data_IF_185418725324
#
_entry.id   IF_185418725324
#
_cell.length_a   1.000
_cell.length_b   1.000
_cell.length_c   1.000
_cell.angle_alpha   90.00
_cell.angle_beta   90.00
_cell.angle_gamma   90.00
#
_symmetry.space_group_name_H-M   'P 1'
#
loop_
_entity.id
_entity.type
_entity.pdbx_description
1 polymer ?
#
# COMPACT_ATOMS: atom_id res chain seq x y z
N UNK A 1 10.93 -11.07 21.83
CA UNK A 1 11.57 -12.70 21.55
C UNK A 1 11.70 -12.94 19.90
N UNK A 2 12.77 -13.66 20.33
CA UNK A 2 13.59 -14.09 18.95
C UNK A 2 12.59 -15.43 18.08
N UNK A 3 12.39 -15.21 16.68
CA UNK A 3 11.79 -16.49 15.92
C UNK A 3 12.31 -17.26 16.27
N UNK A 4 13.52 -17.92 16.37
CA UNK A 4 13.78 -18.97 16.98
C UNK A 4 13.25 -19.86 17.77
N UNK A 5 12.91 -18.97 19.12
CA UNK A 5 11.95 -19.23 20.62
C UNK A 5 10.62 -19.41 20.29
N UNK A 6 10.13 -19.20 19.15
CA UNK A 6 8.43 -19.58 19.23
C UNK A 6 8.40 -20.94 19.01
N UNK A 7 7.58 -21.45 19.75
CA UNK A 7 6.76 -22.69 20.00
C UNK A 7 5.29 -22.46 19.28
N UNK A 8 4.83 -23.77 19.04
CA UNK A 8 3.32 -24.02 18.59
C UNK A 8 2.84 -23.58 18.92
N UNK A 9 1.51 -22.97 18.77
CA UNK A 9 0.79 -22.20 19.13
C UNK A 9 0.91 -20.18 19.98
N UNK A 10 2.16 -20.18 19.47
CA UNK A 10 2.40 -18.90 19.89
C UNK A 10 2.05 -17.77 18.99
N UNK A 11 1.58 -16.80 19.62
CA UNK A 11 0.91 -15.63 18.88
C UNK A 11 1.64 -14.67 18.18
N UNK A 12 1.38 -14.71 16.90
CA UNK A 12 2.19 -14.18 16.39
C UNK A 12 1.00 -12.43 15.49
N UNK A 13 2.08 -11.40 15.66
CA UNK A 13 1.15 -10.30 14.77
C UNK A 13 1.83 -9.75 13.49
N UNK A 14 0.98 -10.00 12.64
CA UNK A 14 1.06 -9.33 11.49
C UNK A 14 0.58 -7.93 11.52
N UNK A 15 1.63 -6.85 10.99
CA UNK A 15 0.88 -5.31 10.75
C UNK A 15 0.72 -5.41 9.06
N UNK A 16 -0.11 -5.23 7.97
CA UNK A 16 -0.30 -4.71 6.72
C UNK A 16 0.14 -3.46 6.81
N UNK A 17 1.17 -2.89 5.88
CA UNK A 17 1.38 -1.69 5.93
C UNK A 17 0.30 -0.77 4.84
N UNK A 18 -0.61 -1.86 3.93
CA UNK A 18 -0.80 -0.95 2.87
C UNK A 18 -2.35 -0.89 3.28
N UNK A 19 -3.20 -1.71 4.84
CA UNK A 19 -4.13 -1.25 4.77
C UNK A 19 -4.17 -0.54 6.44
N UNK A 20 -3.10 -0.97 6.95
CA UNK A 20 -3.01 -0.67 8.11
C UNK A 20 -3.74 -1.06 9.17
N UNK A 21 -3.44 -2.42 9.15
CA UNK A 21 -4.26 -3.68 10.31
C UNK A 21 -2.96 -4.41 10.62
N UNK A 22 -3.97 -4.85 11.94
CA UNK A 22 -2.88 -5.45 13.04
C UNK A 22 -3.62 -7.21 12.94
N UNK A 23 -3.14 -8.06 12.32
CA UNK A 23 -3.80 -9.37 12.90
C UNK A 23 -3.28 -10.71 13.54
N UNK A 24 -4.11 -11.34 14.29
CA UNK A 24 -3.19 -12.01 15.66
C UNK A 24 -3.01 -12.99 14.03
N UNK A 25 -1.71 -14.12 14.30
CA UNK A 25 -2.22 -15.19 13.54
C UNK A 25 -1.55 -16.26 15.24
N UNK A 26 -1.19 -17.83 14.73
CA UNK A 26 -0.84 -18.54 15.50
C UNK A 26 0.45 -19.41 14.78
N UNK A 27 1.72 -19.76 15.58
CA UNK A 27 2.46 -20.83 15.04
C UNK A 27 2.26 -22.14 15.00
N UNK A 28 2.23 -22.32 13.87
CA UNK A 28 1.73 -24.06 13.62
C UNK A 28 2.83 -24.61 13.24
N UNK A 29 3.92 -24.27 12.62
CA UNK A 29 5.52 -25.18 12.57
C UNK A 29 6.48 -24.14 12.82
N UNK A 30 7.48 -24.38 13.06
CA UNK A 30 9.11 -23.63 12.77
C UNK A 30 10.17 -24.36 12.53
N UNK A 31 10.64 -24.36 12.12
CA UNK A 31 12.10 -25.32 11.66
C UNK A 31 13.14 -24.12 10.44
N UNK A 32 14.16 -25.06 10.41
CA UNK A 32 14.98 -24.10 9.77
C UNK A 32 15.13 -24.49 8.09
N UNK A 33 14.91 -23.52 8.03
CA UNK A 33 15.17 -23.27 6.32
C UNK A 33 16.22 -23.70 5.60
N UNK A 34 16.05 -25.00 5.21
CA UNK A 34 17.06 -25.79 4.43
C UNK A 34 16.93 -25.82 3.00
N UNK A 35 18.13 -25.38 1.99
CA UNK A 35 18.30 -25.47 0.71
C UNK A 35 18.73 -26.68 0.46
N UNK A 36 18.63 -27.63 -0.36
CA UNK A 36 19.17 -28.84 -1.12
C UNK A 36 20.30 -29.42 0.27
N UNK A 37 19.85 -29.42 1.23
CA UNK A 37 20.07 -30.14 2.66
C UNK A 37 21.26 -29.33 3.74
N UNK A 38 21.04 -28.54 3.15
CA UNK A 38 21.82 -26.83 3.67
C UNK A 38 21.17 -25.90 4.81
N UNK A 39 21.42 -25.72 5.68
CA UNK A 39 20.75 -24.79 6.30
C UNK A 39 20.90 -23.11 5.29
N UNK A 40 20.28 -22.18 5.38
CA UNK A 40 20.40 -21.29 4.56
C UNK A 40 20.61 -19.42 5.22
N UNK A 41 21.01 -19.26 4.75
CA UNK A 41 21.75 -17.82 5.77
C UNK A 41 21.43 -16.49 4.90
N UNK A 42 21.25 -15.48 5.71
CA UNK A 42 19.99 -14.58 4.98
C UNK A 42 21.68 -14.14 4.32
N UNK A 43 21.57 -12.74 3.77
CA UNK A 43 22.06 -11.61 3.29
C UNK A 43 23.04 -10.86 4.46
N UNK A 44 22.52 -10.99 5.60
CA UNK A 44 23.25 -10.21 6.72
C UNK A 44 24.11 -11.33 7.89
N UNK A 45 24.12 -12.44 6.94
CA UNK A 45 25.12 -13.98 7.68
C UNK A 45 23.90 -14.64 9.02
N UNK A 46 22.53 -14.21 8.74
CA UNK A 46 22.09 -15.43 10.06
C UNK A 46 20.98 -15.96 9.48
N UNK A 47 20.97 -17.13 10.24
CA UNK A 47 20.77 -18.06 9.90
C UNK A 47 19.22 -18.35 9.76
N UNK A 48 18.08 -18.95 8.65
CA UNK A 48 16.95 -18.27 8.17
C UNK A 48 16.10 -19.79 8.75
N UNK A 49 14.79 -19.60 8.95
CA UNK A 49 13.64 -20.26 9.55
C UNK A 49 12.75 -20.27 8.08
N UNK A 50 12.12 -21.30 8.63
CA UNK A 50 10.77 -21.25 8.01
C UNK A 50 9.54 -21.66 9.06
N UNK A 51 8.87 -19.99 9.42
CA UNK A 51 7.33 -20.11 10.80
C UNK A 51 6.60 -20.07 9.87
N UNK A 52 5.46 -21.06 9.86
CA UNK A 52 3.55 -21.18 9.48
C UNK A 52 2.93 -20.79 10.28
N UNK A 53 2.51 -19.38 9.75
CA UNK A 53 1.26 -18.79 10.73
C UNK A 53 0.34 -19.58 9.91
N UNK A 54 -0.62 -19.42 10.68
CA UNK A 54 -2.43 -19.68 10.17
C UNK A 54 -3.12 -18.31 10.74
N UNK A 55 -3.71 -17.64 9.88
CA UNK A 55 -4.18 -16.57 10.76
C UNK A 55 -5.76 -16.76 9.58
N UNK A 56 -7.00 -16.64 10.60
CA UNK A 56 -7.68 -16.63 9.96
C UNK A 56 -8.34 -17.86 9.37
N UNK A 57 -7.90 -19.18 10.04
CA UNK A 57 -7.95 -20.48 9.06
C UNK A 57 -6.59 -20.54 8.44
N UNK A 58 -5.77 -19.85 7.71
CA UNK A 58 -5.06 -20.16 6.07
C UNK A 58 -4.05 -19.61 6.78
N UNK A 59 -2.91 -20.99 6.59
CA UNK A 59 -1.74 -21.16 6.95
C UNK A 59 -0.80 -20.30 5.79
N UNK A 60 0.38 -19.22 6.45
CA UNK A 60 1.20 -18.81 5.35
C UNK A 60 3.04 -19.50 5.88
N UNK A 61 3.64 -19.93 4.88
CA UNK A 61 5.00 -20.24 5.48
C UNK A 61 5.75 -18.70 5.09
N UNK A 62 6.67 -18.17 6.22
CA UNK A 62 7.60 -17.29 6.53
C UNK A 62 8.78 -17.71 6.34
N UNK A 63 9.60 -17.09 5.56
CA UNK A 63 11.31 -17.52 5.71
C UNK A 63 11.76 -16.47 6.37
N UNK A 64 12.16 -16.25 7.76
CA UNK A 64 13.06 -14.93 8.12
C UNK A 64 13.93 -15.24 9.03
N UNK A 65 14.63 -14.42 9.22
CA UNK A 65 15.89 -14.66 9.93
C UNK A 65 15.43 -15.19 11.41
N UNK A 66 16.33 -15.67 11.84
CA UNK A 66 15.89 -16.73 13.42
C UNK A 66 16.23 -15.68 14.71
N UNK A 67 17.18 -14.47 14.52
CA UNK A 67 17.56 -13.99 15.54
C UNK A 67 16.70 -12.35 15.91
N UNK A 68 15.27 -12.35 14.72
CA UNK A 68 15.18 -11.24 15.08
C UNK A 68 13.60 -11.42 15.87
N UNK A 69 12.80 -10.72 16.10
CA UNK A 69 11.54 -10.38 17.27
C UNK A 69 10.61 -9.44 15.99
N UNK A 70 11.47 -8.78 15.34
CA UNK A 70 10.56 -8.41 14.01
C UNK A 70 11.17 -8.34 12.92
N UNK A 71 9.96 -8.88 12.02
CA UNK A 71 10.98 -9.10 10.92
C UNK A 71 9.78 -8.46 9.65
N UNK A 72 10.56 -8.10 8.05
CA UNK A 72 9.50 -7.72 7.09
C UNK A 72 9.75 -8.81 5.78
N UNK A 73 8.04 -8.82 5.47
CA UNK A 73 7.78 -9.84 4.38
C UNK A 73 7.00 -8.91 3.30
N UNK A 74 7.78 -8.36 2.69
CA UNK A 74 7.06 -7.87 1.91
C UNK A 74 6.31 -6.65 2.15
N UNK A 75 5.19 -6.25 1.89
CA UNK A 75 4.25 -5.34 2.70
C UNK A 75 3.71 -5.44 3.98
N UNK A 76 3.67 -6.81 4.47
CA UNK A 76 4.02 -7.17 5.97
C UNK A 76 4.92 -7.43 6.80
N UNK A 77 4.56 -6.59 8.73
CA UNK A 77 5.51 -6.32 9.50
C UNK A 77 4.97 -8.08 10.12
N UNK A 78 6.24 -8.72 10.43
CA UNK A 78 6.05 -10.02 11.33
C UNK A 78 6.32 -9.73 12.68
N UNK A 79 5.72 -9.80 13.78
CA UNK A 79 6.62 -9.41 15.03
C UNK A 79 6.10 -10.83 16.12
N UNK A 80 6.81 -11.08 16.83
CA UNK A 80 6.42 -11.87 18.50
C UNK A 80 5.76 -11.58 19.34
N UNK A 81 6.52 -10.12 19.74
CA UNK A 81 5.30 -9.30 20.78
C UNK A 81 4.52 -7.72 19.66
N UNK A 82 3.31 -7.70 20.81
CA UNK A 82 2.63 -6.84 19.77
C UNK A 82 3.44 -5.72 20.11
N UNK A 83 3.55 -5.24 20.94
CA UNK A 83 4.66 -3.71 21.17
C UNK A 83 5.44 -3.27 20.15
N UNK A 84 6.01 -4.68 20.11
CA UNK A 84 7.27 -4.25 18.82
C UNK A 84 6.94 -3.83 17.70
N UNK A 85 5.82 -3.65 17.31
CA UNK A 85 4.93 -2.92 15.88
C UNK A 85 4.93 -1.81 16.40
N UNK A 86 4.92 -0.97 16.99
CA UNK A 86 4.24 0.50 17.82
C UNK A 86 5.85 1.20 17.07
N UNK A 87 6.97 0.67 16.99
CA UNK A 87 7.69 2.28 15.91
C UNK A 87 7.38 1.90 14.38
N UNK A 88 6.80 0.60 14.05
CA UNK A 88 6.44 0.60 12.78
C UNK A 88 5.14 1.31 12.12
N UNK A 89 4.37 0.77 13.30
CA UNK A 89 2.82 1.86 12.83
C UNK A 89 3.41 3.66 13.08
N UNK A 90 4.37 4.16 13.90
CA UNK A 90 4.52 5.27 14.29
C UNK A 90 5.24 5.50 13.17
N UNK A 91 5.97 5.03 11.69
CA UNK A 91 6.74 5.56 10.71
C UNK A 91 5.33 5.20 9.77
N UNK A 92 4.55 4.88 9.68
CA UNK A 92 3.42 4.98 8.74
C UNK A 92 2.78 6.09 8.68
N UNK A 93 2.61 6.18 10.25
CA UNK A 93 1.90 7.79 10.71
C UNK A 93 2.56 8.81 9.83
N UNK A 94 3.64 9.15 10.36
CA UNK A 94 4.51 9.60 9.78
C UNK A 94 4.97 9.88 8.06
N UNK A 95 5.25 8.73 7.91
CA UNK A 95 5.72 8.60 6.15
C UNK A 95 3.64 9.89 5.60
N UNK A 96 2.67 9.20 6.41
CA UNK A 96 1.31 9.89 5.98
C UNK A 96 1.42 11.42 6.10
N UNK A 97 1.96 11.73 7.01
CA UNK A 97 2.06 12.73 7.84
C UNK A 97 2.52 14.14 6.36
N UNK A 98 3.98 13.18 6.14
CA UNK A 98 4.72 14.16 5.38
C UNK A 98 4.24 14.57 3.78
N UNK A 99 3.72 13.06 3.44
CA UNK A 99 2.89 13.59 2.36
C UNK A 99 1.81 14.32 2.15
N UNK A 100 1.01 14.61 3.37
CA UNK A 100 -0.21 15.04 3.72
C UNK A 100 0.39 16.91 3.65
N UNK A 101 1.59 17.09 3.94
CA UNK A 101 1.97 18.13 4.34
C UNK A 101 2.72 18.71 2.98
N UNK A 102 2.98 17.99 2.44
CA UNK A 102 3.33 18.37 1.13
C UNK A 102 2.72 18.09 -0.33
N UNK A 103 1.64 17.63 0.02
CA UNK A 103 0.00 17.88 -1.04
C UNK A 103 0.14 18.74 -1.31
N UNK A 104 -0.60 20.43 -0.90
CA UNK A 104 -0.45 21.60 -0.88
C UNK A 104 0.78 22.12 -2.07
N UNK A 105 1.90 22.34 -1.30
CA UNK A 105 3.21 22.86 -2.40
C UNK A 105 2.95 21.98 -3.65
N UNK A 106 3.09 20.49 -3.62
CA UNK A 106 3.16 19.87 -4.87
C UNK A 106 2.15 20.00 -6.07
N UNK A 107 0.70 20.53 -5.33
CA UNK A 107 -0.21 20.41 -6.10
C UNK A 107 -0.01 21.94 -6.77
N UNK A 108 0.54 23.01 -5.78
CA UNK A 108 0.54 24.06 -6.37
C UNK A 108 2.31 24.58 -7.86
N UNK A 109 3.19 23.63 -7.20
CA UNK A 109 4.28 22.99 -8.27
C UNK A 109 3.96 22.36 -9.51
N UNK A 110 3.25 21.38 -9.57
CA UNK A 110 2.07 21.02 -10.81
C UNK A 110 1.49 21.86 -11.67
N UNK A 111 0.05 23.00 -10.92
CA UNK A 111 -0.04 23.81 -11.65
C UNK A 111 0.70 24.57 -12.73
N UNK A 112 1.54 25.62 -11.46
CA UNK A 112 3.06 26.14 -12.41
C UNK A 112 3.21 25.59 -13.23
N UNK A 113 3.83 24.41 -13.32
CA UNK A 113 4.81 23.40 -14.24
C UNK A 113 3.69 23.55 -15.96
N UNK A 114 2.20 22.95 -15.33
CA UNK A 114 1.54 23.30 -16.43
C UNK A 114 1.43 24.46 -17.11
N UNK A 115 1.12 25.58 -16.58
CA UNK A 115 0.87 26.83 -17.49
C UNK A 115 2.54 26.93 -17.73
N UNK A 116 3.41 26.75 -17.46
CA UNK A 116 4.52 27.00 -18.02
C UNK A 116 4.94 25.98 -19.22
N UNK A 117 4.53 25.03 -19.30
CA UNK A 117 4.99 24.11 -20.15
C UNK A 117 3.58 24.95 -21.51
N UNK A 118 2.09 25.40 -21.49
CA UNK A 118 1.48 26.09 -22.06
C UNK A 118 2.15 26.84 -23.09
N UNK A 119 2.81 27.94 -21.50
CA UNK A 119 3.73 29.09 -22.46
C UNK A 119 4.94 28.86 -23.56
N UNK A 120 5.16 27.44 -22.99
CA UNK A 120 6.83 27.07 -23.71
C UNK A 120 6.22 26.40 -24.83
N UNK A 121 5.79 25.79 -25.30
CA UNK A 121 5.46 25.19 -25.96
C UNK A 121 3.32 25.31 -26.58
N UNK A 122 3.42 26.25 -27.63
CA UNK A 122 2.02 26.47 -28.43
C UNK A 122 1.30 25.17 -28.48
N UNK A 123 1.63 24.82 -28.95
CA UNK A 123 1.06 23.11 -29.06
C UNK A 123 -0.08 22.55 -27.87
N UNK A 124 0.59 22.34 -27.17
CA UNK A 124 0.26 21.83 -25.62
C UNK A 124 -1.16 22.76 -25.21
N UNK A 125 -0.39 23.98 -25.22
CA UNK A 125 -1.66 25.29 -25.31
C UNK A 125 -3.34 25.09 -25.61
N UNK A 126 -2.47 24.75 -27.59
CA UNK A 126 -4.42 24.76 -27.48
C UNK A 126 -4.46 23.20 -27.34
N UNK A 127 -3.46 22.26 -27.58
CA UNK A 127 -4.41 20.92 -27.23
C UNK A 127 -5.23 21.07 -25.48
N UNK A 128 -4.41 22.04 -24.82
CA UNK A 128 -5.51 22.20 -23.98
C UNK A 128 -6.86 22.97 -23.60
N UNK A 129 -6.98 24.14 -24.63
CA UNK A 129 -8.27 24.56 -24.88
C UNK A 129 -9.12 23.88 -26.04
N UNK A 130 -8.64 23.02 -26.91
CA UNK A 130 -9.48 22.00 -27.16
C UNK A 130 -10.09 20.95 -26.25
N UNK A 131 -9.43 20.76 -25.55
CA UNK A 131 -9.46 19.95 -24.04
C UNK A 131 -10.95 20.04 -23.53
N UNK A 132 -10.79 21.68 -23.25
CA UNK A 132 -11.67 22.60 -22.41
C UNK A 132 -13.03 22.80 -23.53
N UNK A 133 -12.96 23.12 -24.56
CA UNK A 133 -14.06 23.35 -25.68
C UNK A 133 -14.89 21.77 -25.10
N UNK A 134 -13.85 20.71 -25.56
CA UNK A 134 -15.01 19.15 -26.13
C UNK A 134 -15.46 19.14 -24.40
N UNK A 135 -15.19 19.39 -23.04
CA UNK A 135 -16.08 19.29 -22.23
C UNK A 135 -17.17 20.39 -21.97
N UNK A 136 -16.76 21.63 -22.32
CA UNK A 136 -18.01 22.22 -22.05
C UNK A 136 -19.11 21.77 -23.47
N UNK A 137 -18.60 21.66 -24.51
CA UNK A 137 -19.62 20.68 -25.69
C UNK A 137 -20.10 19.68 -25.01
N UNK A 138 -19.52 18.80 -24.15
CA UNK A 138 -20.31 17.67 -23.65
C UNK A 138 -21.19 17.94 -22.69
N UNK A 139 -20.99 18.78 -21.83
CA UNK A 139 -21.87 19.36 -21.15
C UNK A 139 -22.96 19.76 -21.37
N UNK A 140 -23.07 20.60 -22.74
CA UNK A 140 -24.19 21.18 -23.14
C UNK A 140 -24.78 20.44 -24.04
N UNK A 141 -24.15 19.02 -24.72
CA UNK A 141 -24.90 18.30 -25.22
C UNK A 141 -25.76 17.19 -24.09
N UNK A 142 -25.10 16.94 -23.04
CA UNK A 142 -25.59 16.32 -21.94
C UNK A 142 -27.43 17.19 -21.10
N UNK A 143 -27.29 18.37 -21.49
CA UNK A 143 -28.03 19.56 -20.84
C UNK A 143 -29.19 19.09 -21.74
N UNK A 144 -29.11 19.20 -23.08
CA UNK A 144 -29.88 19.04 -24.29
C UNK A 144 -30.69 18.53 -24.51
N UNK A 145 -30.09 16.96 -24.05
CA UNK A 145 -30.62 15.46 -23.99
C UNK A 145 -31.66 15.93 -22.39
N UNK A 146 -31.39 15.90 -21.66
CA UNK A 146 -32.31 16.46 -20.45
C UNK A 146 -33.46 17.62 -20.78
N UNK A 147 -33.28 18.38 -21.31
CA UNK A 147 -34.37 19.15 -21.69
C UNK A 147 -35.59 18.47 -22.66
N UNK A 148 -34.52 17.69 -23.60
CA UNK A 148 -35.69 17.15 -24.37
C UNK A 148 -36.30 16.01 -24.18
N UNK A 149 -35.80 14.90 -23.05
CA UNK A 149 -36.64 14.16 -22.20
C UNK A 149 -37.34 14.87 -21.64
N UNK A 150 -37.09 15.53 -20.97
CA UNK A 150 -38.70 16.62 -19.75
C UNK A 150 -39.39 17.14 -21.25
N UNK A 151 -39.24 17.37 -22.05
CA UNK A 151 -40.43 17.66 -22.98
C UNK A 151 -41.50 16.53 -23.46
N UNK A 152 -40.63 15.34 -23.84
CA UNK A 152 -41.04 14.10 -24.01
C UNK A 152 -41.81 13.39 -22.83
N UNK A 153 -41.70 13.68 -21.57
CA UNK A 153 -42.11 13.31 -20.62
C UNK A 153 -43.52 14.05 -20.57
N UNK A 154 -43.87 15.40 -20.86
CA UNK A 154 -44.80 16.25 -20.71
C UNK A 154 -45.62 15.66 -21.65
N UNK A 155 -45.20 15.58 -22.95
CA UNK A 155 -46.13 15.77 -24.09
C UNK A 155 -46.82 13.77 -23.96
N UNK A 156 -46.23 13.19 -23.31
CA UNK A 156 -46.77 11.54 -22.95
C UNK A 156 -47.24 11.62 -22.07
#
# INVERSE_FOLDING_TARGET
MEFKNIQRNHPVYLLDKQTVEVKEGKVVDNQPHINNGIATISSSGQPMRDVTIEVEGKQTIYTIPEHLGVTFAGETVLATDKADLLPEVGKLVNEADEIIKAYEPSKERKAKGEELLAALNPAIKEKQETEKRFKALEGDISGIRGMVKQLLDKLG
#
